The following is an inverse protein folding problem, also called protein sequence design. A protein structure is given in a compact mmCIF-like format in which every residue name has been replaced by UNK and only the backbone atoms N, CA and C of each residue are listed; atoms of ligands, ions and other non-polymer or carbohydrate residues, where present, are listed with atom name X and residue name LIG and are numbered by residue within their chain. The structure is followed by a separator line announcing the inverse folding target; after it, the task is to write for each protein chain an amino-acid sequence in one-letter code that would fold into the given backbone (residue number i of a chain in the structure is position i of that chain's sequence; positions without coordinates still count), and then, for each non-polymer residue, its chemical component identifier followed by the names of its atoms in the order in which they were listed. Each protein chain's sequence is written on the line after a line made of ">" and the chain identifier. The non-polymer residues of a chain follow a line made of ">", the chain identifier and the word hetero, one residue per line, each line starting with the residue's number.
data_IF_620206055993
#
_entry.id   IF_620206055993
#
_cell.length_a   1.000
_cell.length_b   1.000
_cell.length_c   1.000
_cell.angle_alpha   90.00
_cell.angle_beta   90.00
_cell.angle_gamma   90.00
#
_symmetry.space_group_name_H-M   'P 1'
#
loop_
_entity.id
_entity.type
_entity.pdbx_description
1 polymer ?
#
# COMPACT_ATOMS: atom_id res chain seq x y z
N UNK A 1 0.45 27.44 -18.35
CA UNK A 1 0.90 26.60 -17.15
C UNK A 1 1.20 25.00 -17.72
N UNK A 2 2.38 24.90 -17.67
CA UNK A 2 3.10 23.81 -18.34
C UNK A 2 3.12 22.62 -17.36
N UNK A 3 2.23 21.45 -18.10
CA UNK A 3 2.46 20.19 -16.62
C UNK A 3 3.47 19.14 -17.71
N UNK A 4 4.29 18.84 -17.40
CA UNK A 4 5.11 17.41 -18.31
C UNK A 4 4.57 16.55 -17.13
N UNK A 5 3.97 15.45 -17.66
CA UNK A 5 3.39 14.34 -17.28
C UNK A 5 4.62 13.63 -17.85
N UNK A 6 6.03 13.16 -17.02
CA UNK A 6 6.33 12.05 -17.18
C UNK A 6 5.85 10.72 -16.42
N UNK A 7 5.52 9.81 -17.74
CA UNK A 7 5.31 8.77 -17.02
C UNK A 7 6.28 7.43 -17.11
N UNK A 8 6.77 7.23 -16.04
CA UNK A 8 8.06 5.84 -16.27
C UNK A 8 6.52 4.70 -16.21
N UNK A 9 6.80 3.74 -16.49
CA UNK A 9 6.31 2.49 -16.40
C UNK A 9 7.30 1.80 -15.42
N UNK A 10 6.92 1.56 -13.79
CA UNK A 10 7.88 1.50 -12.81
C UNK A 10 8.32 -0.56 -12.90
N UNK A 11 9.56 -0.57 -12.70
CA UNK A 11 9.85 -1.92 -12.37
C UNK A 11 9.90 -2.09 -10.84
N UNK A 12 9.53 -3.11 -10.52
CA UNK A 12 9.79 -3.60 -9.04
C UNK A 12 11.25 -3.64 -8.49
N UNK A 13 11.81 -2.09 -8.28
CA UNK A 13 13.37 -1.96 -7.94
C UNK A 13 14.03 -3.27 -7.48
N UNK A 14 13.63 -3.43 -5.79
CA UNK A 14 13.60 -5.03 -5.55
C UNK A 14 12.59 -5.89 -6.38
N UNK A 15 13.75 -7.11 -7.12
CA UNK A 15 12.94 -7.97 -7.30
C UNK A 15 12.00 -8.77 -6.44
N UNK A 16 11.34 -9.44 -7.03
CA UNK A 16 10.15 -10.74 -6.31
C UNK A 16 11.43 -11.74 -5.84
N UNK A 17 12.65 -11.28 -4.76
CA UNK A 17 13.01 -12.71 -3.76
C UNK A 17 12.50 -12.04 -2.43
N UNK A 18 11.86 -12.95 -2.07
CA UNK A 18 11.01 -13.38 -0.61
C UNK A 18 12.52 -13.90 0.14
N UNK A 19 12.86 -12.83 1.22
CA UNK A 19 14.39 -13.30 2.39
C UNK A 19 13.18 -14.28 3.27
N UNK A 20 13.55 -15.60 3.63
CA UNK A 20 13.51 -15.98 5.06
C UNK A 20 14.23 -15.60 6.01
N UNK A 21 14.08 -14.24 6.43
CA UNK A 21 14.79 -13.59 7.78
C UNK A 21 14.47 -14.89 8.82
N UNK A 22 15.03 -15.55 9.52
CA UNK A 22 14.78 -16.72 10.39
C UNK A 22 14.10 -15.93 11.64
N UNK A 23 13.87 -16.77 12.87
CA UNK A 23 12.92 -16.05 13.81
C UNK A 23 11.05 -15.72 13.62
N UNK A 24 10.33 -16.01 12.40
CA UNK A 24 9.52 -15.81 11.78
C UNK A 24 9.35 -14.44 11.77
N UNK A 25 10.26 -13.92 10.78
CA UNK A 25 10.47 -12.52 10.17
C UNK A 25 9.93 -12.65 8.60
N UNK A 26 9.12 -11.86 8.24
CA UNK A 26 8.77 -12.34 6.83
C UNK A 26 9.42 -10.64 6.24
N UNK A 27 10.24 -10.67 4.88
CA UNK A 27 10.54 -9.48 4.35
C UNK A 27 10.47 -9.67 2.94
N UNK A 28 9.52 -8.40 2.04
CA UNK A 28 9.43 -8.59 0.48
C UNK A 28 9.34 -6.94 0.06
N UNK A 29 9.94 -7.14 -0.80
CA UNK A 29 9.36 -5.53 -1.81
C UNK A 29 7.29 -5.12 -1.52
N UNK A 30 7.58 -4.27 -1.10
CA UNK A 30 5.67 -3.97 -1.10
C UNK A 30 5.63 -3.61 -2.97
N UNK A 31 4.12 -4.17 -3.44
CA UNK A 31 3.80 -3.47 -4.78
C UNK A 31 4.02 -2.19 -5.09
N UNK A 32 3.84 -1.70 -6.35
CA UNK A 32 4.12 -0.68 -7.09
C UNK A 32 2.76 0.06 -6.60
N UNK A 33 3.60 1.37 -6.15
CA UNK A 33 1.91 2.36 -6.11
C UNK A 33 2.54 4.05 -6.15
N UNK A 34 1.75 4.38 -6.28
CA UNK A 34 1.69 6.04 -6.63
C UNK A 34 1.49 6.57 -5.34
N UNK A 35 2.76 7.65 -5.55
CA UNK A 35 2.79 8.35 -4.06
C UNK A 35 3.29 10.14 -5.09
N UNK A 36 2.17 11.00 -4.22
CA UNK A 36 2.56 12.16 -3.99
C UNK A 36 2.97 13.03 -3.27
N UNK A 37 3.57 13.78 -2.86
CA UNK A 37 4.02 14.87 -2.56
C UNK A 37 3.19 16.04 -2.75
N UNK A 38 2.19 16.39 -1.95
CA UNK A 38 1.27 17.48 -1.79
C UNK A 38 1.82 19.08 -0.48
N UNK A 39 2.03 19.93 -1.46
CA UNK A 39 2.60 21.21 -0.53
C UNK A 39 1.40 22.01 -0.58
N UNK A 40 0.86 22.49 0.42
CA UNK A 40 0.18 23.40 0.23
C UNK A 40 -0.44 24.45 1.84
N UNK A 41 -0.06 25.83 1.35
CA UNK A 41 0.50 26.63 2.80
C UNK A 41 -1.72 26.98 3.34
N UNK A 42 -1.59 27.59 4.62
CA UNK A 42 -2.74 27.80 5.08
C UNK A 42 -3.62 26.84 5.36
N UNK A 43 -4.88 27.07 6.43
CA UNK A 43 -5.80 25.98 6.60
C UNK A 43 -6.74 25.36 5.97
N UNK A 44 -6.63 24.33 5.92
CA UNK A 44 -7.51 23.51 5.39
C UNK A 44 -7.88 22.05 5.72
N UNK A 45 -9.11 21.55 5.91
CA UNK A 45 -9.53 20.51 6.90
C UNK A 45 -9.06 18.96 6.26
N UNK A 46 -9.58 18.94 4.34
CA UNK A 46 -9.27 17.95 3.88
C UNK A 46 -8.79 18.64 2.16
N UNK A 47 -8.59 17.30 1.86
CA UNK A 47 -8.41 17.92 0.09
C UNK A 47 -8.71 16.40 -0.85
N UNK A 48 -9.62 15.93 -1.51
CA UNK A 48 -10.12 15.30 -2.57
C UNK A 48 -10.22 13.72 -1.85
N UNK A 49 -11.02 14.34 -0.35
CA UNK A 49 -11.01 13.38 0.91
C UNK A 49 -10.46 12.67 2.04
N UNK A 50 -8.92 13.03 1.38
CA UNK A 50 -7.66 12.88 2.43
C UNK A 50 -7.70 14.41 3.45
N UNK A 51 -7.44 13.97 5.01
CA UNK A 51 -7.69 14.47 6.07
C UNK A 51 -6.44 14.82 5.61
N UNK A 52 -6.49 16.55 5.63
CA UNK A 52 -5.21 17.45 6.08
C UNK A 52 -5.41 18.08 7.40
N UNK A 53 -5.88 18.38 8.45
CA UNK A 53 -6.13 19.16 9.52
C UNK A 53 -5.20 17.43 10.86
N UNK A 54 -4.94 16.64 10.50
CA UNK A 54 -4.30 15.71 11.23
C UNK A 54 -2.43 15.77 12.07
N UNK A 55 -2.42 15.93 13.22
CA UNK A 55 -1.27 16.01 13.72
C UNK A 55 -0.29 15.47 12.45
N UNK A 56 1.14 16.46 12.88
CA UNK A 56 2.27 16.23 12.29
C UNK A 56 2.63 14.89 12.58
N UNK A 57 3.69 13.75 11.86
CA UNK A 57 3.71 13.04 11.81
C UNK A 57 2.25 11.65 12.43
N UNK A 58 1.33 11.53 11.56
CA UNK A 58 0.08 11.09 11.67
C UNK A 58 0.04 10.33 9.95
N UNK A 59 -0.45 9.42 10.54
CA UNK A 59 -1.06 8.45 8.77
C UNK A 59 -2.68 8.02 9.09
N UNK A 60 -3.45 8.74 7.96
CA UNK A 60 -4.46 8.73 7.32
C UNK A 60 -4.87 7.41 6.59
N UNK A 61 -5.69 6.88 6.50
CA UNK A 61 -6.20 5.92 5.64
C UNK A 61 -5.83 4.61 5.73
N UNK A 62 -6.52 3.78 4.72
CA UNK A 62 -5.29 2.00 4.65
C UNK A 62 -4.76 1.80 3.92
N UNK A 63 -4.70 0.59 3.52
CA UNK A 63 -2.96 -0.19 3.15
C UNK A 63 -3.19 0.19 1.11
N UNK A 64 -4.52 0.51 0.71
CA UNK A 64 -4.76 1.00 -0.56
C UNK A 64 -4.32 2.34 -0.61
N UNK A 65 -5.38 2.78 -0.18
CA UNK A 65 -4.98 4.80 -0.08
C UNK A 65 -4.97 5.26 1.15
N UNK A 66 -4.01 6.16 1.38
CA UNK A 66 -3.54 6.94 2.78
C UNK A 66 -2.99 8.13 2.33
N UNK A 67 -2.45 8.96 3.62
CA UNK A 67 -1.71 10.28 3.27
C UNK A 67 -1.56 10.12 4.66
N UNK A 68 -0.07 10.78 5.02
CA UNK A 68 0.70 10.62 5.81
C UNK A 68 0.83 12.38 6.00
N UNK A 69 1.10 12.95 6.57
CA UNK A 69 1.57 14.09 7.22
C UNK A 69 2.77 14.43 7.56
N UNK A 70 3.79 15.09 6.66
CA UNK A 70 5.14 15.06 6.99
C UNK A 70 5.57 16.65 7.78
N UNK A 71 4.96 17.43 7.45
CA UNK A 71 5.16 18.97 8.11
C UNK A 71 4.03 19.97 8.07
N UNK A 72 4.18 21.32 8.37
CA UNK A 72 2.75 22.00 8.46
C UNK A 72 2.44 22.04 7.30
N UNK A 73 2.92 21.84 6.00
CA UNK A 73 1.83 22.05 4.70
C UNK A 73 2.47 21.52 3.86
N UNK A 74 2.82 19.79 4.69
CA UNK A 74 3.46 19.10 3.78
C UNK A 74 3.37 17.59 4.06
N UNK A 75 2.14 16.81 3.04
CA UNK A 75 1.71 15.39 3.22
C UNK A 75 2.17 14.98 1.75
N UNK A 76 2.36 13.41 2.23
CA UNK A 76 2.74 12.61 1.24
C UNK A 76 1.24 11.57 1.04
N UNK A 77 1.03 11.35 0.16
CA UNK A 77 -0.56 10.83 -0.47
C UNK A 77 0.17 9.21 -1.02
N UNK A 78 -0.19 8.55 -0.99
CA UNK A 78 -0.15 6.86 -1.52
C UNK A 78 -1.95 6.41 -2.26
N UNK A 79 -1.49 5.75 -3.10
CA UNK A 79 -2.76 5.32 -4.00
C UNK A 79 -1.81 3.89 -5.03
N UNK A 80 -3.17 3.24 -5.67
CA UNK A 80 -3.13 2.39 -6.55
C UNK A 80 -2.18 3.15 -7.72
N UNK A 81 -1.70 2.27 -8.13
CA UNK A 81 -1.34 2.96 -9.88
C UNK A 81 -1.71 3.44 -11.02
N UNK A 82 -3.04 2.62 -10.67
CA UNK A 82 -4.27 2.92 -11.56
C UNK A 82 -4.35 3.84 -11.43
N UNK A 83 -4.70 4.24 -10.50
CA UNK A 83 -5.56 5.31 -9.52
C UNK A 83 -4.96 6.99 -9.53
N UNK A 84 -3.67 6.84 -10.32
CA UNK A 84 -2.79 8.17 -9.83
C UNK A 84 -3.20 8.97 -10.55
N UNK A 85 -3.84 9.04 -12.43
CA UNK A 85 -4.20 10.40 -12.96
C UNK A 85 -5.24 10.79 -12.18
N UNK A 86 -6.49 9.60 -11.56
CA UNK A 86 -7.42 9.47 -11.36
C UNK A 86 -7.39 10.79 -9.40
N UNK A 87 -6.16 10.28 -9.13
CA UNK A 87 -6.25 11.08 -7.64
C UNK A 87 -5.87 12.44 -7.82
N UNK A 88 -4.54 12.34 -8.94
CA UNK A 88 -4.00 13.85 -9.06
C UNK A 88 -5.28 14.68 -9.55
N UNK A 89 -5.66 14.13 -10.62
CA UNK A 89 -6.87 14.91 -11.14
C UNK A 89 -7.47 15.52 -9.63
N UNK A 90 -8.39 14.86 -8.97
CA UNK A 90 -9.14 14.96 -7.63
C UNK A 90 -8.63 16.20 -6.78
N UNK A 91 -6.98 16.11 -6.77
CA UNK A 91 -6.69 17.29 -5.44
C UNK A 91 -6.52 18.17 -6.53
N UNK A 92 -6.12 18.15 -7.81
CA UNK A 92 -5.63 19.43 -8.34
C UNK A 92 -7.06 20.42 -8.77
N UNK A 93 -8.10 19.78 -9.00
CA UNK A 93 -9.89 19.70 -8.90
C UNK A 93 -10.19 20.46 -7.50
N UNK A 94 -10.03 20.04 -6.88
CA UNK A 94 -10.67 20.36 -5.05
C UNK A 94 -9.80 21.69 -4.42
N UNK A 95 -8.43 21.38 -5.14
CA UNK A 95 -7.38 22.19 -4.66
C UNK A 95 -7.69 23.93 -5.49
N UNK A 96 -8.35 23.70 -6.96
CA UNK A 96 -8.55 25.06 -7.66
C UNK A 96 -8.87 26.18 -6.81
N UNK A 97 -7.74 26.98 -8.14
CA UNK A 97 -7.63 28.76 -7.18
C UNK A 97 -6.94 28.81 -6.04
N UNK A 98 -6.11 27.59 -5.41
CA UNK A 98 -5.22 27.85 -4.24
C UNK A 98 -4.18 27.66 -4.78
N UNK A 99 -3.06 28.09 -4.27
CA UNK A 99 -1.40 28.08 -4.38
C UNK A 99 -0.88 26.76 -3.99
N UNK A 100 -0.68 25.52 -4.80
CA UNK A 100 -0.30 24.61 -4.08
C UNK A 100 1.01 24.06 -4.81
N UNK A 101 1.67 22.90 -4.52
CA UNK A 101 2.19 21.73 -5.37
C UNK A 101 2.05 20.13 -5.38
N UNK A 102 1.43 19.81 -6.02
CA UNK A 102 1.43 18.01 -6.28
C UNK A 102 2.00 17.59 -7.30
N UNK A 103 3.32 16.55 -6.16
CA UNK A 103 4.37 15.93 -7.39
C UNK A 103 4.28 14.23 -7.51
N UNK A 104 4.08 13.90 -8.28
CA UNK A 104 4.66 12.74 -8.50
C UNK A 104 6.04 12.47 -8.01
N UNK A 105 6.03 11.65 -6.89
CA UNK A 105 7.65 11.05 -6.71
C UNK A 105 7.94 9.47 -6.03
N UNK A 106 6.81 8.71 -6.96
CA UNK A 106 6.64 7.25 -6.65
C UNK A 106 8.25 6.71 -7.42
N UNK A 107 8.77 7.32 -8.27
CA UNK A 107 10.03 6.83 -8.85
C UNK A 107 10.88 6.90 -7.57
N UNK A 108 11.63 7.41 -7.02
CA UNK A 108 12.11 7.76 -6.20
C UNK A 108 12.32 6.67 -4.71
N UNK A 109 10.66 5.98 -4.52
CA UNK A 109 10.44 5.58 -3.10
C UNK A 109 10.13 3.85 -3.55
N UNK A 110 10.43 3.47 -2.84
CA UNK A 110 10.47 1.75 -3.04
C UNK A 110 9.61 1.36 -1.33
N UNK A 111 8.36 0.58 -1.38
CA UNK A 111 7.83 0.11 -0.44
C UNK A 111 8.53 -1.29 0.16
N UNK A 112 8.59 -0.98 1.27
CA UNK A 112 9.48 -2.72 1.62
C UNK A 112 8.22 -3.53 2.90
N UNK A 113 7.47 -4.15 2.63
CA UNK A 113 6.73 -4.71 4.04
C UNK A 113 7.47 -5.87 4.60
N UNK A 114 7.62 -5.05 6.26
CA UNK A 114 8.32 -5.81 7.23
C UNK A 114 7.13 -6.45 7.91
N UNK A 115 6.83 -8.00 8.29
CA UNK A 115 5.92 -9.13 8.56
C UNK A 115 6.70 -9.76 9.90
N UNK A 116 5.50 -10.39 10.79
CA UNK A 116 6.18 -10.88 11.69
C UNK A 116 6.22 -10.64 12.82
N UNK A 117 6.58 -12.19 13.99
CA UNK A 117 6.48 -11.31 15.64
C UNK A 117 7.99 -10.62 15.75
N UNK A 118 8.73 -11.01 14.95
CA UNK A 118 10.12 -10.28 15.44
C UNK A 118 10.08 -9.11 14.20
N UNK A 119 8.95 -8.40 13.48
CA UNK A 119 9.16 -7.10 12.80
C UNK A 119 9.47 -5.93 14.05
N UNK A 120 9.08 -5.71 15.24
CA UNK A 120 9.28 -4.59 15.79
C UNK A 120 10.38 -4.86 16.60
N UNK A 121 10.91 -5.62 16.73
CA UNK A 121 12.59 -5.51 16.91
C UNK A 121 13.54 -5.73 15.70
N UNK A 122 13.33 -6.07 14.47
CA UNK A 122 13.73 -5.30 13.49
C UNK A 122 13.97 -4.31 13.16
N UNK A 123 12.78 -3.04 13.48
CA UNK A 123 12.46 -1.78 13.34
C UNK A 123 13.33 -0.50 14.40
N UNK A 124 13.14 -1.47 15.60
CA UNK A 124 13.58 -0.80 16.66
C UNK A 124 15.34 -0.92 16.77
N UNK A 125 15.86 -2.00 16.30
CA UNK A 125 17.51 -2.18 15.86
C UNK A 125 17.70 -1.15 15.21
N UNK A 126 17.31 -0.55 14.14
CA UNK A 126 17.77 0.04 12.73
C UNK A 126 17.23 1.56 13.08
N UNK A 127 16.14 1.99 14.00
CA UNK A 127 15.35 3.07 13.61
C UNK A 127 14.79 4.03 15.42
N UNK A 128 15.21 5.09 15.33
CA UNK A 128 15.73 6.19 16.65
C UNK A 128 14.21 6.23 17.07
N UNK A 129 13.38 6.51 15.79
CA UNK A 129 12.30 6.73 16.41
C UNK A 129 11.15 5.55 16.06
N UNK A 130 11.94 4.14 16.37
CA UNK A 130 11.17 3.10 16.37
C UNK A 130 9.86 2.71 17.30
N UNK A 131 8.69 1.91 16.55
CA UNK A 131 7.36 1.71 16.69
C UNK A 131 6.70 2.03 17.48
N UNK A 132 6.19 3.11 18.33
CA UNK A 132 5.20 3.32 19.34
C UNK A 132 4.82 2.50 19.85
N UNK A 133 4.72 1.72 20.68
CA UNK A 133 4.40 0.69 21.19
C UNK A 133 2.81 0.99 21.37
N UNK A 134 2.32 0.84 20.49
CA UNK A 134 0.61 0.47 20.81
C UNK A 134 0.33 -1.30 20.87
N UNK A 135 -0.09 -1.09 22.26
CA UNK A 135 -0.24 -2.58 22.86
C UNK A 135 -1.24 -3.06 21.72
N UNK A 136 -0.69 -4.38 21.37
CA UNK A 136 -1.49 -5.19 20.23
C UNK A 136 -2.33 -5.89 21.67
N UNK A 137 -4.03 -5.96 21.87
CA UNK A 137 -4.61 -6.48 22.10
C UNK A 137 -4.30 -8.32 22.11
N UNK A 138 -3.84 -8.90 22.85
CA UNK A 138 -3.23 -10.00 22.91
C UNK A 138 -4.09 -10.91 21.94
N UNK A 139 -3.27 -11.59 21.32
CA UNK A 139 -3.87 -12.91 20.54
C UNK A 139 -5.25 -13.32 19.64
N UNK A 140 -5.48 -13.00 18.21
CA UNK A 140 -6.26 -13.98 17.98
C UNK A 140 -5.33 -14.73 16.54
N UNK A 141 -5.18 -15.20 16.26
CA UNK A 141 -4.68 -16.30 15.52
C UNK A 141 -5.67 -16.28 14.18
N UNK A 142 -5.47 -15.39 13.23
CA UNK A 142 -6.60 -15.60 11.97
C UNK A 142 -6.42 -17.34 11.38
N UNK A 143 -7.30 -18.18 11.44
CA UNK A 143 -7.10 -19.67 10.91
C UNK A 143 -6.84 -19.04 9.31
N UNK A 144 -6.04 -19.16 8.68
CA UNK A 144 -5.54 -19.21 7.47
C UNK A 144 -6.47 -20.83 6.62
N UNK A 145 -7.59 -20.40 6.09
CA UNK A 145 -8.05 -21.34 5.70
C UNK A 145 -7.47 -21.82 4.40
N UNK A 146 -6.96 -22.80 4.02
CA UNK A 146 -6.17 -23.06 2.57
C UNK A 146 -7.31 -22.63 1.76
N UNK A 147 -6.58 -22.46 0.45
CA UNK A 147 -7.34 -22.21 -0.57
C UNK A 147 -7.70 -23.37 -1.40
N UNK A 148 -8.69 -23.96 -1.20
CA UNK A 148 -9.32 -25.73 -1.80
C UNK A 148 -8.75 -25.33 -3.43
N UNK A 149 -7.93 -26.07 -4.01
CA UNK A 149 -7.65 -26.64 -5.20
C UNK A 149 -8.95 -27.08 -6.02
N UNK A 150 -8.91 -26.29 -6.99
CA UNK A 150 -10.00 -27.07 -8.28
C UNK A 150 -9.61 -28.42 -8.09
N UNK A 151 -9.86 -29.25 -7.81
CA UNK A 151 -9.97 -30.30 -8.07
C UNK A 151 -10.78 -30.57 -9.54
N UNK A 152 -10.45 -31.36 -10.77
CA UNK A 152 -10.65 -31.32 -11.48
C UNK A 152 -11.93 -31.93 -11.61
N UNK A 153 -12.97 -32.09 -12.59
CA UNK A 153 -13.85 -32.31 -12.61
C UNK A 153 -14.05 -34.26 -13.22
N UNK A 154 -14.23 -35.34 -12.38
CA UNK A 154 -14.50 -36.69 -12.82
C UNK A 154 -15.17 -37.02 -13.68
N UNK A 155 -14.89 -37.22 -14.72
CA UNK A 155 -16.12 -37.40 -15.80
C UNK A 155 -17.14 -38.73 -15.66
N UNK A 156 -18.47 -38.71 -15.30
CA UNK A 156 -19.53 -39.39 -14.98
C UNK A 156 -19.31 -40.89 -16.24
N UNK A 157 -19.34 -42.05 -15.26
CA UNK A 157 -19.30 -43.69 -15.82
C UNK A 157 -19.96 -43.97 -17.20
N UNK A 158 -19.73 -44.10 -17.66
CA UNK A 158 -20.65 -44.68 -19.04
C UNK A 158 -21.33 -46.02 -18.72
N UNK A 159 -22.00 -46.58 -19.35
CA UNK A 159 -23.02 -47.54 -19.13
C UNK A 159 -22.49 -48.88 -19.70
N UNK A 160 -21.62 -49.74 -18.87
CA UNK A 160 -21.39 -50.82 -19.87
C UNK A 160 -22.60 -51.63 -20.49
N UNK A 161 -22.30 -52.69 -21.63
CA UNK A 161 -23.03 -53.42 -22.37
C UNK A 161 -23.52 -54.22 -22.12
N UNK A 162 -24.84 -54.22 -22.44
CA UNK A 162 -25.30 -55.87 -22.23
C UNK A 162 -25.05 -57.02 -23.38
N UNK A 163 -24.28 -57.55 -23.09
CA UNK A 163 -24.50 -59.40 -24.09
C UNK A 163 -25.00 -60.30 -23.32
N UNK A 164 -25.94 -61.23 -23.97
CA UNK A 164 -26.33 -62.38 -23.12
C UNK A 164 -25.84 -63.81 -23.71
N UNK A 165 -25.76 -64.67 -22.38
CA UNK A 165 -25.63 -66.25 -22.97
C UNK A 165 -25.33 -67.12 -21.63
#
# INVERSE_FOLDING_TARGET
>A
MLEARYRTARALPLGRTEAPAGAGLLIRPAEAEARFSLRLRGPRTSAAGFPLDRPINTLSGDETRWIARLGPDEWLIGAPETDADILAAAVSTDLAGRTHALVDVSHRNVGIDVRGDAAAIAFNASCPLGPRRRRLPGGQRHPHAPRQGRDRADPSPRPGPDIPG
#
